data_IF_029021214926
#
_entry.id   IF_029021214926
#
_cell.length_a   1.000
_cell.length_b   1.000
_cell.length_c   1.000
_cell.angle_alpha   90.00
_cell.angle_beta   90.00
_cell.angle_gamma   90.00
#
_symmetry.space_group_name_H-M   'P 1'
#
loop_
_entity.id
_entity.type
_entity.pdbx_description
1 polymer ?
#
# COMPACT_ATOMS: atom_id res chain seq x y z
N UNK A 1 -9.12 21.48 -7.33
CA UNK A 1 -7.96 21.71 -8.12
C UNK A 1 -6.76 21.11 -7.45
N UNK A 2 -6.35 20.75 -6.71
CA UNK A 2 -4.77 20.73 -5.73
C UNK A 2 -4.62 19.37 -5.77
N UNK A 3 -5.37 17.93 -5.33
CA UNK A 3 -5.14 17.01 -4.78
C UNK A 3 -5.01 15.99 -6.01
N UNK A 4 -5.30 15.95 -7.21
CA UNK A 4 -5.22 14.97 -7.86
C UNK A 4 -4.04 14.89 -8.47
N UNK A 5 -2.99 16.02 -8.21
CA UNK A 5 -1.70 16.36 -9.06
C UNK A 5 -0.35 15.81 -8.13
N UNK A 6 -0.71 15.61 -7.32
CA UNK A 6 0.42 14.25 -6.75
C UNK A 6 0.18 12.87 -6.62
N UNK A 7 -0.34 12.71 -8.21
CA UNK A 7 0.06 11.72 -8.85
C UNK A 7 1.69 11.62 -9.12
N UNK A 8 1.79 10.04 -8.79
CA UNK A 8 2.79 9.64 -9.95
C UNK A 8 4.46 9.98 -9.92
N UNK A 9 4.68 10.90 -8.98
CA UNK A 9 6.33 11.50 -8.64
C UNK A 9 6.91 10.28 -8.18
N UNK A 10 6.71 9.47 -7.29
CA UNK A 10 7.29 8.79 -6.64
C UNK A 10 7.39 6.95 -6.51
N UNK A 11 6.86 6.44 -7.59
CA UNK A 11 6.75 5.03 -7.75
C UNK A 11 7.22 4.87 -8.98
N UNK A 12 7.72 5.47 -9.73
CA UNK A 12 7.70 4.46 -10.91
C UNK A 12 9.83 5.30 -11.10
N UNK A 13 10.42 4.37 -10.58
CA UNK A 13 11.79 4.65 -11.14
C UNK A 13 12.68 4.13 -10.30
N UNK A 14 14.13 3.11 -10.47
CA UNK A 14 15.10 1.94 -9.76
C UNK A 14 14.24 1.23 -9.12
N UNK A 15 15.04 -0.14 -9.21
CA UNK A 15 16.03 -0.59 -9.87
C UNK A 15 16.07 -1.81 -9.38
N UNK A 16 16.11 -2.88 -10.66
CA UNK A 16 16.57 -4.64 -10.63
C UNK A 16 17.80 -4.88 -9.80
N UNK A 17 17.88 -5.92 -9.26
CA UNK A 17 19.27 -6.77 -9.10
C UNK A 17 18.51 -8.28 -8.47
N UNK A 18 18.94 -9.52 -9.00
CA UNK A 18 18.84 -11.05 -8.97
C UNK A 18 18.67 -11.06 -7.47
N UNK A 19 18.29 -12.41 -6.64
CA UNK A 19 18.73 -13.70 -7.78
C UNK A 19 17.13 -14.55 -6.41
N UNK A 20 16.64 -15.16 -7.64
CA UNK A 20 16.44 -16.85 -7.63
C UNK A 20 15.24 -17.03 -8.97
N UNK A 21 15.53 -18.03 -9.37
CA UNK A 21 15.01 -18.60 -10.23
C UNK A 21 13.78 -19.50 -9.97
N UNK A 22 12.57 -20.00 -10.63
CA UNK A 22 11.36 -20.85 -10.55
C UNK A 22 10.11 -20.43 -10.59
N UNK A 23 9.68 -20.84 -11.87
CA UNK A 23 8.06 -20.47 -12.19
C UNK A 23 7.51 -19.70 -12.79
N UNK A 24 6.94 -20.02 -14.07
CA UNK A 24 5.90 -20.38 -14.93
C UNK A 24 5.06 -18.79 -15.19
N UNK A 25 5.25 -18.04 -15.82
CA UNK A 25 3.90 -17.28 -16.49
C UNK A 25 2.62 -17.53 -15.88
N UNK A 26 2.74 -17.59 -14.37
CA UNK A 26 1.07 -17.96 -14.02
C UNK A 26 0.55 -16.22 -13.73
N UNK A 27 -0.96 -16.27 -14.22
CA UNK A 27 -2.04 -15.72 -14.17
C UNK A 27 -1.79 -15.26 -12.70
N UNK A 28 -1.49 -13.71 -12.48
CA UNK A 28 -1.04 -13.25 -11.10
C UNK A 28 -2.57 -13.61 -10.09
N UNK A 29 -2.77 -14.46 -9.17
CA UNK A 29 -3.51 -15.17 -8.62
C UNK A 29 -3.74 -13.87 -7.82
N UNK A 30 -4.60 -13.16 -7.85
CA UNK A 30 -5.35 -12.28 -7.33
C UNK A 30 -5.69 -12.56 -5.38
N UNK A 31 -5.23 -11.34 -4.82
CA UNK A 31 -5.33 -11.63 -3.53
C UNK A 31 -6.63 -11.53 -2.90
N UNK A 32 -7.47 -12.91 -2.49
CA UNK A 32 -8.37 -12.68 -1.72
C UNK A 32 -9.02 -11.58 -1.28
N UNK A 33 -9.63 -10.55 -1.08
CA UNK A 33 -9.34 -9.57 0.32
C UNK A 33 -11.08 -9.89 0.95
N UNK A 34 -10.98 -10.94 2.04
CA UNK A 34 -12.25 -11.31 2.79
C UNK A 34 -12.15 -9.81 3.89
N UNK A 35 -12.95 -9.90 4.92
CA UNK A 35 -13.66 -8.72 5.65
C UNK A 35 -12.55 -8.48 6.62
N UNK A 36 -12.36 -9.53 7.29
CA UNK A 36 -11.07 -9.90 8.02
C UNK A 36 -10.10 -9.58 7.92
N UNK A 37 -9.58 -9.68 6.75
CA UNK A 37 -8.23 -9.41 6.29
C UNK A 37 -8.50 -7.95 5.72
N UNK A 38 -8.93 -7.56 4.93
CA UNK A 38 -9.04 -6.14 5.36
C UNK A 38 -9.69 -5.18 6.48
N UNK A 39 -10.44 -5.48 7.31
CA UNK A 39 -10.14 -5.00 8.54
C UNK A 39 -8.84 -4.91 9.30
N UNK A 40 -7.95 -6.18 9.14
CA UNK A 40 -7.10 -6.08 10.21
C UNK A 40 -5.62 -5.55 9.11
N UNK A 41 -5.94 -5.37 7.80
CA UNK A 41 -5.33 -4.13 7.54
C UNK A 41 -5.57 -2.47 7.42
N UNK A 42 -6.47 -2.51 7.64
CA UNK A 42 -6.98 -0.72 8.39
C UNK A 42 -6.11 -0.67 9.24
N UNK A 43 -6.40 -1.95 10.32
CA UNK A 43 -5.77 -1.66 11.91
C UNK A 43 -4.55 -1.72 11.53
N UNK A 44 -3.26 -2.29 10.77
CA UNK A 44 -2.01 -2.24 10.79
C UNK A 44 -1.92 -1.27 10.00
N UNK A 45 -2.66 -0.43 9.23
CA UNK A 45 -2.40 0.52 8.75
C UNK A 45 -2.49 2.22 9.49
N UNK A 46 -3.62 2.05 10.35
CA UNK A 46 -3.90 3.07 11.02
C UNK A 46 -2.59 2.84 12.38
N UNK A 47 -2.26 1.88 12.63
CA UNK A 47 -0.81 1.95 13.93
C UNK A 47 0.51 2.43 13.14
N UNK A 48 0.54 2.17 11.88
CA UNK A 48 1.61 2.85 11.12
C UNK A 48 1.80 4.11 10.85
N UNK A 49 1.48 5.65 11.57
CA UNK A 49 1.45 6.74 11.48
C UNK A 49 2.21 7.14 10.04
N UNK A 50 3.94 6.86 9.81
CA UNK A 50 4.36 6.89 8.62
C UNK A 50 3.50 6.81 7.22
N UNK A 51 2.90 6.00 6.95
CA UNK A 51 1.93 5.47 5.91
C UNK A 51 0.99 6.42 5.82
N UNK A 52 0.47 7.03 6.44
CA UNK A 52 -0.47 8.50 6.32
C UNK A 52 -0.71 9.65 7.49
N UNK A 53 0.13 9.62 8.06
CA UNK A 53 0.58 10.77 8.50
C UNK A 53 1.38 11.95 7.99
N UNK A 54 1.02 13.18 7.56
CA UNK A 54 2.48 13.58 6.40
C UNK A 54 3.00 14.98 7.02
N UNK A 55 2.53 14.64 8.88
CA UNK A 55 3.23 15.81 9.40
C UNK A 55 4.50 15.64 10.28
N UNK A 56 4.89 13.83 10.05
CA UNK A 56 5.76 13.36 10.94
C UNK A 56 7.02 13.81 9.76
N UNK A 57 8.39 13.46 10.42
CA UNK A 57 9.27 13.35 9.43
C UNK A 57 9.40 11.76 8.98
N UNK A 58 8.87 10.39 9.70
CA UNK A 58 8.66 9.75 9.58
C UNK A 58 8.08 9.19 8.41
N UNK A 59 7.19 10.06 7.65
CA UNK A 59 6.70 9.85 6.35
C UNK A 59 7.05 10.04 5.58
N UNK A 60 8.43 11.11 5.59
CA UNK A 60 9.17 11.97 4.49
C UNK A 60 10.61 10.60 4.56
N UNK A 61 10.35 9.71 5.11
CA UNK A 61 11.74 8.91 5.51
C UNK A 61 11.28 7.78 4.57
N UNK A 62 11.84 7.19 3.24
CA UNK A 62 11.70 5.83 2.67
C UNK A 62 11.71 4.51 3.79
N UNK A 63 12.48 4.49 4.03
CA UNK A 63 12.43 3.38 4.38
C UNK A 63 11.52 3.14 5.80
N UNK A 64 11.60 3.83 6.69
CA UNK A 64 10.72 3.69 7.31
C UNK A 64 9.33 3.09 6.96
N UNK A 65 9.10 4.11 5.82
CA UNK A 65 7.70 3.58 5.09
C UNK A 65 7.71 1.99 4.44
N UNK A 66 9.00 2.05 3.84
CA UNK A 66 8.96 0.45 3.02
C UNK A 66 9.31 -0.86 4.37
N UNK A 67 9.67 -0.37 5.29
CA UNK A 67 9.75 -1.42 6.42
C UNK A 67 7.84 -1.49 6.93
N UNK A 68 7.71 -0.27 7.26
CA UNK A 68 6.07 -0.34 7.71
C UNK A 68 5.19 -1.37 6.28
N UNK A 69 5.01 -1.29 5.23
CA UNK A 69 4.97 -1.86 4.23
C UNK A 69 4.85 -3.36 4.16
N UNK A 70 6.48 -3.95 4.41
CA UNK A 70 7.29 -4.83 4.68
C UNK A 70 6.08 -5.30 5.64
N UNK A 71 5.96 -4.94 6.53
CA UNK A 71 5.74 -5.50 7.91
C UNK A 71 4.59 -5.90 7.66
N UNK A 72 3.61 -5.26 7.17
CA UNK A 72 1.95 -5.26 7.22
C UNK A 72 2.06 -6.06 5.88
N UNK A 73 2.81 -6.65 5.14
CA UNK A 73 2.90 -7.62 3.70
C UNK A 73 3.21 -9.06 3.95
N UNK A 74 4.05 -8.92 5.42
CA UNK A 74 4.13 -9.73 5.90
C UNK A 74 3.24 -10.65 6.78
N UNK A 75 2.80 -10.17 6.89
CA UNK A 75 1.61 -10.46 8.48
C UNK A 75 -0.09 -10.69 7.39
N UNK A 76 0.16 -9.96 6.21
CA UNK A 76 -1.38 -10.47 5.45
C UNK A 76 -0.98 -11.27 4.40
N UNK A 77 0.52 -11.47 4.40
CA UNK A 77 0.94 -12.61 3.24
C UNK A 77 0.36 -11.99 1.97
N UNK A 78 0.57 -10.48 1.83
CA UNK A 78 0.35 -10.28 0.12
C UNK A 78 1.42 -9.38 0.28
N UNK A 79 1.63 -9.44 -1.63
CA UNK A 79 2.42 -8.29 -1.94
C UNK A 79 2.10 -7.24 -2.05
N UNK A 80 3.51 -6.28 -2.16
CA UNK A 80 3.40 -4.68 -1.95
C UNK A 80 2.73 -4.13 -3.10
N UNK A 81 2.37 -4.67 -4.25
CA UNK A 81 1.52 -4.49 -5.14
C UNK A 81 0.07 -4.48 -5.54
N UNK A 82 0.00 -5.63 -4.38
CA UNK A 82 -1.49 -5.72 -3.67
C UNK A 82 -2.31 -4.81 -2.73
N UNK A 83 -1.24 -4.82 -1.58
CA UNK A 83 -1.47 -3.89 -0.78
C UNK A 83 -1.28 -2.17 -1.45
N UNK A 84 -0.66 -1.81 -2.44
CA UNK A 84 -0.65 -0.32 -2.59
C UNK A 84 -2.23 -0.34 -3.51
N UNK A 85 -2.22 -1.24 -4.42
CA UNK A 85 -3.73 -0.84 -5.15
C UNK A 85 -4.84 -1.01 -4.04
N UNK A 86 -4.87 -1.62 -3.11
CA UNK A 86 -6.08 -1.79 -2.30
C UNK A 86 -6.47 -0.61 -1.08
N UNK A 87 -5.03 -0.37 -0.65
CA UNK A 87 -5.32 0.77 -0.19
C UNK A 87 -5.63 1.84 -0.83
N UNK A 88 -5.46 2.12 -1.65
CA UNK A 88 -5.56 3.30 -2.68
C UNK A 88 -7.12 3.28 -2.92
N UNK A 89 -7.53 2.00 -3.18
CA UNK A 89 -8.84 2.18 -3.10
C UNK A 89 -10.03 2.20 -2.27
N UNK A 90 -9.11 1.45 -0.93
CA UNK A 90 -10.18 2.22 0.41
C UNK A 90 -10.31 3.55 0.36
N UNK A 91 -9.39 4.13 0.41
CA UNK A 91 -8.86 5.62 0.47
C UNK A 91 -9.85 6.06 -0.57
N UNK A 92 -9.86 6.27 -1.66
CA UNK A 92 -10.91 6.44 -2.59
C UNK A 92 -12.59 6.41 -2.23
N UNK A 93 -12.44 4.76 -1.57
CA UNK A 93 -14.42 4.90 -1.18
C UNK A 93 -14.41 5.50 -0.20
N UNK A 94 -13.44 5.64 1.03
CA UNK A 94 -13.82 6.47 2.39
C UNK A 94 -13.96 7.85 1.42
N UNK A 95 -13.38 7.98 1.20
CA UNK A 95 -13.05 9.99 0.76
C UNK A 95 -14.11 9.91 -0.12
N UNK A 96 -15.22 9.05 -1.43
CA UNK A 96 -16.39 8.85 -2.11
C UNK A 96 -17.63 9.78 -1.15
N UNK A 97 -17.49 8.51 0.10
CA UNK A 97 -18.80 8.51 1.08
C UNK A 97 -18.46 9.54 1.76
N UNK A 98 -17.22 10.65 2.31
CA UNK A 98 -17.58 11.63 3.02
C UNK A 98 -18.02 12.79 2.30
N UNK A 99 -17.61 13.13 0.80
CA UNK A 99 -17.80 13.98 0.05
C UNK A 99 -19.76 14.08 -0.15
N UNK A 100 -20.35 12.54 -0.12
CA UNK A 100 -21.70 12.81 0.46
C UNK A 100 -22.40 12.93 0.99
N UNK A 101 -21.72 13.63 2.20
CA UNK A 101 -22.43 14.40 3.57
C UNK A 101 -22.11 16.08 3.16
#
# INVERSE_FOLDING_TARGET
KHFIILKNLVFQKSMENSDDSIVLTSRRKSTVWTREKITQLIELYRQHDCLWNHYIEAYKNKEKRTKAIDDICNSLHITRLEFGKKIHNLRNQFNSEMKKT
#
